data_IF_749788556178
#
_entry.id   IF_749788556178
#
_cell.length_a   1.000
_cell.length_b   1.000
_cell.length_c   1.000
_cell.angle_alpha   90.00
_cell.angle_beta   90.00
_cell.angle_gamma   90.00
#
_symmetry.space_group_name_H-M   'P 1'
#
loop_
_entity.id
_entity.type
_entity.pdbx_description
1 polymer ?
#
# COMPACT_ATOMS: atom_id res chain seq x y z
N UNK A 1 5.44 -2.24 -0.21
CA UNK A 1 5.37 -1.40 -2.05
C UNK A 1 7.30 -1.30 -2.00
N UNK A 2 7.62 -2.02 -3.35
CA UNK A 2 9.03 -1.27 -3.48
C UNK A 2 9.67 -0.41 -3.87
N UNK A 3 8.65 0.83 -3.97
CA UNK A 3 8.97 2.38 -4.80
C UNK A 3 9.10 3.11 -3.58
N UNK A 4 10.19 3.81 -3.23
CA UNK A 4 10.21 4.91 -1.82
C UNK A 4 10.75 6.13 -2.57
N UNK A 5 9.30 6.91 -1.82
CA UNK A 5 9.80 8.41 -1.87
C UNK A 5 11.39 8.88 -1.65
N UNK A 6 11.89 9.67 -1.97
CA UNK A 6 13.24 10.49 -1.86
C UNK A 6 13.39 12.13 -2.49
N UNK A 7 14.26 12.55 -1.24
CA UNK A 7 14.56 13.58 -1.44
C UNK A 7 15.61 14.38 -2.00
N UNK A 8 15.66 15.19 -2.77
CA UNK A 8 17.08 15.09 -3.47
C UNK A 8 17.24 16.90 -3.86
N UNK A 9 18.56 17.57 -4.40
CA UNK A 9 19.60 18.49 -5.16
C UNK A 9 19.48 17.68 -6.19
N UNK A 10 19.05 19.08 -7.16
CA UNK A 10 19.61 18.79 -8.61
C UNK A 10 21.12 19.19 -8.62
N UNK A 11 22.19 18.53 -8.91
CA UNK A 11 23.63 18.69 -9.00
C UNK A 11 24.15 20.02 -9.55
N UNK A 12 23.37 20.41 -10.97
CA UNK A 12 23.05 21.50 -11.82
C UNK A 12 22.76 22.84 -10.84
N UNK A 13 21.92 22.49 -10.12
CA UNK A 13 20.90 23.65 -9.88
C UNK A 13 20.19 23.29 -8.22
N UNK A 14 21.64 23.49 -7.04
CA UNK A 14 21.46 23.05 -5.99
C UNK A 14 20.08 24.08 -5.42
N UNK A 15 20.59 25.33 -5.95
CA UNK A 15 19.45 26.56 -5.47
C UNK A 15 18.24 26.66 -5.89
N UNK A 16 17.85 25.80 -6.68
CA UNK A 16 16.63 25.37 -6.77
C UNK A 16 15.57 24.61 -5.27
N UNK A 17 16.40 24.33 -4.99
CA UNK A 17 16.23 23.85 -2.96
C UNK A 17 15.70 22.57 -3.57
N UNK A 18 15.26 21.69 -2.48
CA UNK A 18 15.18 19.84 -1.96
C UNK A 18 13.94 20.23 -2.76
N UNK A 19 13.72 18.50 -3.63
CA UNK A 19 12.94 18.48 -4.26
C UNK A 19 12.53 17.22 -3.72
N UNK A 20 10.79 16.47 -4.01
CA UNK A 20 10.76 15.19 -3.67
C UNK A 20 10.57 14.49 -4.97
N UNK A 21 10.38 13.17 -5.21
CA UNK A 21 10.40 12.39 -5.94
C UNK A 21 10.81 11.25 -5.71
N UNK A 22 10.75 9.89 -6.84
CA UNK A 22 10.99 9.01 -7.11
C UNK A 22 12.34 8.56 -7.87
N UNK A 23 13.23 7.57 -7.57
CA UNK A 23 13.89 7.05 -8.75
C UNK A 23 13.30 6.29 -9.50
N UNK A 24 13.87 6.87 -10.76
CA UNK A 24 13.12 6.37 -12.18
C UNK A 24 13.73 4.67 -12.50
N UNK A 25 14.85 4.19 -12.56
CA UNK A 25 15.45 3.01 -11.87
C UNK A 25 14.65 1.70 -11.32
N UNK A 26 13.72 2.72 -10.28
CA UNK A 26 13.16 1.95 -9.24
C UNK A 26 11.73 2.05 -9.80
N UNK A 27 11.30 3.02 -9.97
CA UNK A 27 10.13 2.66 -10.81
C UNK A 27 9.82 2.08 -12.44
N UNK A 28 11.29 2.15 -13.15
CA UNK A 28 11.01 1.19 -14.42
C UNK A 28 11.11 -0.36 -14.07
N UNK A 29 11.15 -0.58 -13.07
CA UNK A 29 11.18 -2.18 -12.23
C UNK A 29 9.67 -2.58 -12.30
N UNK A 30 9.21 -1.27 -12.10
CA UNK A 30 7.41 -1.86 -11.59
C UNK A 30 6.48 -1.24 -12.76
N UNK A 31 6.72 -0.47 -13.35
CA UNK A 31 5.70 0.45 -14.21
C UNK A 31 6.70 1.41 -15.33
N UNK A 32 7.27 0.42 -16.29
CA UNK A 32 8.25 0.83 -16.76
C UNK A 32 7.63 2.19 -17.57
N UNK A 33 6.22 1.79 -18.32
CA UNK A 33 5.36 2.74 -19.17
C UNK A 33 5.29 4.56 -18.56
N UNK A 34 5.55 4.84 -17.52
CA UNK A 34 6.01 5.99 -16.85
C UNK A 34 7.43 6.61 -17.09
N UNK A 35 8.52 5.57 -17.36
CA UNK A 35 9.54 5.91 -17.11
C UNK A 35 10.20 6.06 -18.86
N UNK A 36 10.75 7.54 -18.70
CA UNK A 36 11.39 7.86 -20.43
C UNK A 36 12.57 7.72 -20.06
N UNK A 37 13.44 6.55 -20.70
CA UNK A 37 15.07 6.05 -20.35
C UNK A 37 15.44 7.14 -21.77
N UNK A 38 16.50 7.95 -21.67
CA UNK A 38 17.59 8.60 -22.99
C UNK A 38 18.06 7.22 -23.14
N UNK A 39 18.41 7.16 -25.06
CA UNK A 39 19.48 6.50 -25.74
C UNK A 39 20.45 6.46 -25.72
N UNK A 40 20.96 8.19 -25.18
CA UNK A 40 22.29 8.72 -25.07
C UNK A 40 23.17 8.29 -23.96
N UNK A 41 24.48 8.08 -24.40
CA UNK A 41 25.58 7.55 -23.53
C UNK A 41 25.80 8.61 -22.13
N UNK A 42 25.37 8.08 -21.24
CA UNK A 42 25.32 8.69 -19.84
C UNK A 42 23.79 10.00 -19.77
N UNK A 43 22.96 9.48 -20.64
CA UNK A 43 21.66 10.23 -20.89
C UNK A 43 20.81 9.74 -19.69
N UNK A 44 19.89 10.50 -19.12
CA UNK A 44 19.43 10.92 -17.77
C UNK A 44 18.09 10.01 -18.03
N UNK A 45 17.48 9.34 -17.19
CA UNK A 45 16.06 8.75 -16.93
C UNK A 45 15.08 9.59 -16.79
N UNK A 46 13.64 10.17 -16.86
CA UNK A 46 12.72 10.81 -16.53
C UNK A 46 11.79 10.08 -16.75
N UNK A 47 10.84 10.63 -15.47
CA UNK A 47 9.55 10.42 -15.21
C UNK A 47 8.45 11.28 -15.84
N UNK A 48 7.50 10.76 -16.00
CA UNK A 48 5.98 11.31 -16.40
C UNK A 48 5.08 11.03 -15.29
N UNK A 49 5.18 11.92 -14.59
CA UNK A 49 4.58 12.27 -13.00
C UNK A 49 3.20 12.34 -13.36
N UNK A 50 2.75 12.88 -14.71
CA UNK A 50 1.76 12.94 -14.91
C UNK A 50 0.40 11.76 -15.44
N UNK A 51 1.44 10.26 -16.02
CA UNK A 51 1.19 9.46 -16.22
C UNK A 51 0.76 8.47 -15.04
N UNK A 52 1.19 8.61 -14.06
CA UNK A 52 1.41 8.40 -12.55
C UNK A 52 0.11 8.03 -11.76
N UNK A 53 -1.08 9.47 -11.71
CA UNK A 53 -1.98 9.74 -11.32
C UNK A 53 -3.06 9.03 -11.36
N UNK A 54 -3.13 8.50 -12.43
CA UNK A 54 -3.71 7.11 -12.95
C UNK A 54 -3.62 5.75 -11.90
N UNK A 55 -2.82 5.60 -12.20
CA UNK A 55 -2.10 4.67 -11.12
C UNK A 55 -2.37 4.78 -9.88
N UNK A 56 -2.10 5.78 -8.97
CA UNK A 56 -2.41 6.49 -7.91
C UNK A 56 -3.40 6.07 -7.48
N UNK A 57 -4.76 6.77 -8.20
CA UNK A 57 -5.95 6.75 -8.41
C UNK A 57 -6.54 5.18 -8.32
N UNK A 58 -6.08 4.31 -9.46
CA UNK A 58 -6.70 2.76 -8.79
C UNK A 58 -5.89 2.12 -8.15
N UNK A 59 -4.85 2.64 -7.93
CA UNK A 59 -4.13 1.66 -6.24
C UNK A 59 -5.22 2.13 -5.04
N UNK A 60 -5.47 3.37 -4.87
CA UNK A 60 -6.13 3.55 -4.24
C UNK A 60 -8.01 3.16 -3.83
N UNK A 61 -8.28 3.11 -5.14
CA UNK A 61 -9.48 1.60 -5.62
C UNK A 61 -9.31 0.70 -4.62
N UNK A 62 -8.13 0.11 -5.19
CA UNK A 62 -7.73 -1.29 -5.41
C UNK A 62 -7.75 -1.45 -3.39
N UNK A 63 -7.40 -0.65 -2.91
CA UNK A 63 -6.79 -0.31 -1.42
C UNK A 63 -7.79 -0.18 -0.49
N UNK A 64 -8.97 0.24 -0.86
CA UNK A 64 -10.22 0.67 -0.15
C UNK A 64 -11.34 -0.76 -0.53
N UNK A 65 -10.99 -1.47 -1.44
CA UNK A 65 -11.89 -2.67 -1.68
C UNK A 65 -11.09 -3.76 -0.70
N UNK A 66 -9.71 -3.63 -0.73
CA UNK A 66 -8.93 -4.44 0.32
C UNK A 66 -9.28 -4.28 1.89
N UNK A 67 -9.48 -2.94 2.09
CA UNK A 67 -9.82 -2.15 3.46
C UNK A 67 -11.37 -3.18 3.94
N UNK A 68 -12.19 -2.95 2.75
CA UNK A 68 -13.22 -3.62 3.15
C UNK A 68 -13.85 -5.17 3.13
N UNK A 69 -13.03 -5.39 2.44
CA UNK A 69 -12.83 -6.96 2.84
C UNK A 69 -12.30 -7.75 3.92
N UNK A 70 -11.33 -6.57 4.27
CA UNK A 70 -10.78 -7.10 5.97
C UNK A 70 -11.62 -6.48 6.84
N UNK A 71 -12.63 -5.11 6.49
CA UNK A 71 -13.37 -5.61 7.94
C UNK A 71 -14.78 -6.14 7.66
N UNK A 72 -15.05 -6.33 6.85
CA UNK A 72 -16.00 -7.73 6.74
C UNK A 72 -15.80 -9.44 7.20
N UNK A 73 -14.50 -9.22 7.12
CA UNK A 73 -13.78 -10.43 7.85
C UNK A 73 -13.80 -10.36 9.26
N UNK A 74 -13.14 -8.66 9.67
CA UNK A 74 -13.22 -9.03 11.17
C UNK A 74 -14.66 -8.84 11.89
N UNK A 75 -15.40 -8.55 11.53
CA UNK A 75 -17.31 -8.43 11.87
C UNK A 75 -17.49 -9.89 11.61
N UNK A 76 -17.00 -11.00 10.87
CA UNK A 76 -17.55 -12.55 11.32
C UNK A 76 -16.60 -13.06 11.84
N UNK A 77 -15.26 -12.52 12.12
CA UNK A 77 -14.36 -13.25 13.72
C UNK A 77 -14.99 -12.17 14.87
N UNK A 78 -15.51 -11.26 15.15
CA UNK A 78 -16.03 -10.77 15.82
C UNK A 78 -17.30 -11.60 16.39
N UNK A 79 -18.35 -11.90 15.10
CA UNK A 79 -19.40 -12.50 15.67
C UNK A 79 -18.99 -14.23 16.05
N UNK A 80 -18.28 -14.83 15.34
CA UNK A 80 -17.60 -15.99 15.96
C UNK A 80 -17.18 -16.14 17.34
N UNK A 81 -16.76 -15.14 17.66
CA UNK A 81 -15.51 -15.01 19.01
C UNK A 81 -16.97 -14.72 19.94
N UNK A 82 -17.98 -14.12 19.31
CA UNK A 82 -19.25 -13.85 20.43
C UNK A 82 -19.86 -15.40 20.95
N UNK A 83 -20.34 -15.59 19.78
CA UNK A 83 -20.93 -17.50 19.80
C UNK A 83 -19.87 -18.26 20.14
N UNK A 84 -18.95 -18.58 20.47
CA UNK A 84 -18.21 -18.98 21.16
C UNK A 84 -18.04 -19.07 22.63
N UNK A 85 -18.10 -17.80 23.40
CA UNK A 85 -18.16 -17.09 24.46
C UNK A 85 -19.22 -17.18 25.22
N UNK A 86 -20.70 -17.21 24.53
CA UNK A 86 -21.57 -18.16 24.91
C UNK A 86 -21.81 -19.51 24.98
N UNK A 87 -21.06 -19.64 23.68
CA UNK A 87 -20.80 -21.66 23.94
C UNK A 87 -19.78 -21.74 25.02
N UNK A 88 -18.81 -21.36 25.54
CA UNK A 88 -18.14 -21.49 27.12
C UNK A 88 -18.88 -21.23 28.07
N UNK A 89 -19.55 -20.34 28.07
CA UNK A 89 -20.43 -19.82 29.45
C UNK A 89 -21.70 -20.73 29.88
N UNK A 90 -22.31 -21.34 29.04
CA UNK A 90 -23.34 -22.43 28.73
C UNK A 90 -22.45 -23.68 29.44
N UNK A 91 -21.05 -24.34 28.26
CA UNK A 91 -20.88 -25.47 29.27
C UNK A 91 -20.15 -25.14 30.71
N UNK A 92 -19.75 -24.15 31.35
CA UNK A 92 -19.59 -23.79 32.68
C UNK A 92 -20.55 -23.86 33.04
N UNK A 93 -21.51 -23.24 33.11
CA UNK A 93 -23.25 -23.28 33.59
C UNK A 93 -23.23 -25.12 34.27
N UNK A 94 -23.48 -25.41 32.84
CA UNK A 94 -23.61 -27.00 32.57
C UNK A 94 -22.90 -28.05 33.77
N UNK A 95 -21.72 -27.74 34.09
CA UNK A 95 -20.39 -28.25 34.22
C UNK A 95 -20.66 -27.68 36.10
N UNK A 96 -21.01 -26.72 36.92
CA UNK A 96 -20.99 -26.02 37.99
C UNK A 96 -22.60 -26.92 38.60
N UNK A 97 -23.71 -27.22 37.52
CA UNK A 97 -24.92 -28.00 37.94
C UNK A 97 -24.97 -29.34 38.03
N UNK A 98 -24.02 -30.25 38.10
CA UNK A 98 -23.60 -31.74 37.82
C UNK A 98 -22.24 -31.82 38.69
N UNK A 99 -21.72 -30.82 39.88
CA UNK A 99 -21.03 -30.58 40.61
C UNK A 99 -21.94 -30.68 42.47
#
# INVERSE_FOLDING_TARGET
MKLRPVSYLWKKKPQEGIQLGLIAQEVYEVVPEIVNVSNEEGGSWGMNYMGFIPILIKSAQDQQVLIAKQDQSIEALMDMLEKLEKDVNQVQEENNRLR
#
